data_IF_482077628100
#
_entry.id   IF_482077628100
#
_cell.length_a   1.000
_cell.length_b   1.000
_cell.length_c   1.000
_cell.angle_alpha   90.00
_cell.angle_beta   90.00
_cell.angle_gamma   90.00
#
_symmetry.space_group_name_H-M   'P 1'
#
loop_
_entity.id
_entity.type
_entity.pdbx_description
1 polymer ?
#
# COMPACT_ATOMS: atom_id res chain seq x y z
N UNK A 1 -17.67 -14.70 24.34
CA UNK A 1 -17.88 -15.02 23.27
C UNK A 1 -17.76 -13.47 22.62
N UNK A 2 -16.66 -12.98 22.17
CA UNK A 2 -16.34 -11.08 21.34
C UNK A 2 -16.41 -11.85 20.15
N UNK A 3 -16.95 -10.88 19.42
CA UNK A 3 -16.65 -10.16 17.94
C UNK A 3 -15.09 -10.68 17.13
N UNK A 4 -15.29 -11.79 16.38
CA UNK A 4 -13.62 -12.06 15.70
C UNK A 4 -13.83 -11.90 14.28
N UNK A 5 -13.76 -10.70 14.00
CA UNK A 5 -13.53 -10.27 12.54
C UNK A 5 -12.18 -9.72 12.08
N UNK A 6 -11.56 -10.36 11.44
CA UNK A 6 -10.76 -10.02 10.66
C UNK A 6 -10.32 -10.98 9.22
N UNK A 7 -9.15 -10.40 8.14
CA UNK A 7 -9.40 -10.83 7.19
C UNK A 7 -8.90 -12.34 6.91
N UNK A 8 -9.68 -13.44 6.54
CA UNK A 8 -9.78 -14.94 6.65
C UNK A 8 -8.19 -15.41 6.84
N UNK A 9 -7.38 -14.68 5.72
CA UNK A 9 -6.00 -15.48 5.61
C UNK A 9 -5.53 -14.78 7.19
N UNK A 10 -5.57 -13.96 7.31
CA UNK A 10 -4.27 -12.88 8.62
C UNK A 10 -5.07 -14.01 10.02
N UNK A 11 -6.39 -14.39 9.82
CA UNK A 11 -6.92 -14.83 10.58
C UNK A 11 -5.65 -16.49 10.99
N UNK A 12 -5.25 -16.79 10.42
CA UNK A 12 -3.87 -17.93 10.62
C UNK A 12 -2.84 -17.53 11.88
N UNK A 13 -2.56 -16.49 11.69
CA UNK A 13 -1.02 -16.01 12.59
C UNK A 13 -1.71 -16.40 14.38
N UNK A 14 -3.44 -15.42 14.42
CA UNK A 14 -4.54 -14.92 15.79
C UNK A 14 -4.50 -16.56 16.19
N UNK A 15 -5.08 -17.60 15.52
CA UNK A 15 -5.43 -19.05 15.64
C UNK A 15 -4.16 -19.94 15.72
N UNK A 16 -3.15 -19.70 15.11
CA UNK A 16 -1.83 -19.90 15.91
C UNK A 16 -1.24 -19.58 17.01
N UNK A 17 -1.28 -18.42 17.76
CA UNK A 17 -1.02 -18.34 19.11
C UNK A 17 -2.30 -18.79 20.26
N UNK A 18 -3.37 -18.31 19.69
CA UNK A 18 -4.68 -18.90 20.48
C UNK A 18 -4.39 -20.71 20.34
N UNK A 19 -3.95 -21.18 19.55
CA UNK A 19 -3.62 -22.58 19.90
C UNK A 19 -2.79 -23.19 20.76
N UNK A 20 -1.93 -22.30 21.00
CA UNK A 20 -0.44 -22.71 21.80
C UNK A 20 -0.89 -22.35 23.12
N UNK A 21 -1.87 -21.03 23.03
CA UNK A 21 -1.65 -20.73 24.54
C UNK A 21 -3.55 -21.88 24.93
N UNK A 22 -4.13 -22.31 24.39
CA UNK A 22 -4.73 -23.22 24.98
C UNK A 22 -4.32 -24.70 24.62
N UNK A 23 -3.34 -25.29 24.41
CA UNK A 23 -2.34 -26.50 24.93
C UNK A 23 -1.43 -26.38 26.43
N UNK A 24 -1.09 -25.21 26.32
CA UNK A 24 -0.14 -24.68 27.24
C UNK A 24 -1.21 -24.94 28.88
N UNK A 25 -2.54 -24.35 28.30
CA UNK A 25 -3.94 -24.14 29.25
C UNK A 25 -4.06 -25.71 29.98
N UNK A 26 -4.10 -26.18 29.04
CA UNK A 26 -4.45 -27.90 29.16
C UNK A 26 -3.20 -28.97 29.79
N UNK A 27 -2.20 -27.94 29.41
CA UNK A 27 -0.53 -28.50 30.37
C UNK A 27 -0.43 -28.21 31.22
N UNK A 28 -1.48 -27.16 32.30
CA UNK A 28 -1.16 -26.74 33.27
C UNK A 28 -0.81 -25.49 33.60
N UNK A 29 -0.48 -24.29 32.49
CA UNK A 29 -0.33 -23.30 32.73
C UNK A 29 -0.70 -23.05 33.20
N UNK A 30 -1.04 -21.35 33.99
CA UNK A 30 -1.96 -20.33 34.25
C UNK A 30 -2.07 -19.28 33.46
N UNK A 31 -2.84 -19.85 32.05
CA UNK A 31 -3.46 -19.39 31.38
C UNK A 31 -4.92 -19.21 31.55
N UNK A 32 -5.14 -18.03 31.83
CA UNK A 32 -6.57 -16.92 32.20
C UNK A 32 -7.15 -17.06 30.58
N UNK A 33 -8.75 -17.31 30.67
CA UNK A 33 -10.01 -17.56 29.50
C UNK A 33 -9.71 -15.78 28.89
N UNK A 34 -9.47 -14.82 30.02
CA UNK A 34 -9.65 -13.08 29.68
C UNK A 34 -8.23 -13.22 28.80
N UNK A 35 -6.81 -13.86 28.90
CA UNK A 35 -5.63 -13.41 28.30
C UNK A 35 -5.60 -13.95 27.16
N UNK A 36 -6.17 -15.21 26.96
CA UNK A 36 -6.50 -15.73 25.45
C UNK A 36 -7.47 -14.69 24.62
N UNK A 37 -8.80 -14.57 25.31
CA UNK A 37 -9.18 -13.09 24.49
C UNK A 37 -8.87 -11.83 24.51
N UNK A 38 -8.04 -11.70 25.11
CA UNK A 38 -7.54 -9.86 24.58
C UNK A 38 -6.23 -10.40 23.66
N UNK A 39 -5.74 -11.40 23.76
CA UNK A 39 -4.79 -11.67 22.53
C UNK A 39 -6.13 -12.05 21.22
N UNK A 40 -6.87 -12.56 21.09
CA UNK A 40 -7.82 -12.65 19.73
C UNK A 40 -8.26 -11.09 19.68
N UNK A 41 -8.40 -9.97 20.87
CA UNK A 41 -8.97 -8.93 20.10
C UNK A 41 -8.03 -7.83 20.23
N UNK A 42 -7.03 -7.78 20.84
CA UNK A 42 -5.43 -7.02 20.48
C UNK A 42 -5.07 -7.02 19.01
N UNK A 43 -5.00 -8.46 18.66
CA UNK A 43 -4.24 -8.49 17.13
C UNK A 43 -5.53 -8.66 16.08
N UNK A 44 -6.76 -8.45 16.27
CA UNK A 44 -7.88 -8.40 15.54
C UNK A 44 -7.70 -7.29 15.10
N UNK A 45 -7.70 -6.01 15.22
CA UNK A 45 -7.36 -4.79 14.80
C UNK A 45 -6.65 -4.65 13.89
N UNK A 46 -5.38 -4.18 14.37
CA UNK A 46 -4.26 -3.54 13.54
C UNK A 46 -4.23 -5.17 12.20
N UNK A 47 -4.36 -6.50 12.52
CA UNK A 47 -3.78 -7.34 11.54
C UNK A 47 -5.43 -7.66 10.15
N UNK A 48 -6.79 -7.14 10.86
CA UNK A 48 -7.10 -6.81 9.75
C UNK A 48 -7.25 -5.86 9.02
N UNK A 49 -6.75 -4.14 9.54
CA UNK A 49 -5.99 -3.51 8.79
C UNK A 49 -5.48 -3.72 7.97
N UNK A 50 -4.22 -4.58 7.33
CA UNK A 50 -2.97 -5.02 7.27
C UNK A 50 -3.76 -6.03 5.83
N UNK A 51 -4.71 -7.01 6.34
CA UNK A 51 -5.22 -8.16 5.28
C UNK A 51 -5.78 -7.51 4.25
N UNK A 52 -6.93 -6.56 4.09
CA UNK A 52 -7.66 -5.93 3.34
C UNK A 52 -7.18 -5.55 1.75
N UNK A 53 -5.96 -4.86 2.36
CA UNK A 53 -5.65 -4.16 1.34
C UNK A 53 -4.21 -4.96 0.61
N UNK A 54 -3.48 -5.86 1.55
CA UNK A 54 -2.36 -6.45 0.95
C UNK A 54 -3.32 -8.03 0.07
N UNK A 55 -3.76 -8.93 0.67
CA UNK A 55 -4.21 -9.47 -0.13
C UNK A 55 -5.42 -9.28 -1.02
N UNK A 56 -7.05 -8.54 -1.42
CA UNK A 56 -7.53 -7.88 -2.25
C UNK A 56 -7.53 -7.00 -2.86
N UNK A 57 -6.27 -6.13 -2.31
CA UNK A 57 -6.12 -4.77 -3.18
C UNK A 57 -4.57 -5.31 -3.85
N UNK A 58 -3.49 -5.36 -3.27
CA UNK A 58 -2.52 -5.61 -3.77
C UNK A 58 -2.25 -7.23 -4.38
N UNK A 59 -1.91 -8.39 -3.91
CA UNK A 59 -1.74 -9.36 -4.34
C UNK A 59 -2.84 -9.89 -5.04
N UNK A 60 -4.37 -10.11 -4.97
CA UNK A 60 -5.05 -10.61 -5.71
C UNK A 60 -5.41 -9.60 -7.27
N UNK A 61 -4.99 -8.37 -7.23
CA UNK A 61 -5.39 -7.85 -8.37
C UNK A 61 -3.96 -7.67 -9.38
N UNK A 62 -2.90 -7.59 -8.66
CA UNK A 62 -1.70 -7.92 -9.21
C UNK A 62 -1.68 -9.02 -10.49
N UNK A 63 -1.54 -10.66 -9.95
CA UNK A 63 -2.01 -11.68 -10.38
C UNK A 63 -2.91 -11.97 -11.02
N UNK A 64 -4.02 -11.12 -10.96
CA UNK A 64 -5.13 -10.97 -11.95
C UNK A 64 -5.00 -10.43 -13.11
N UNK A 65 -4.50 -8.96 -12.84
CA UNK A 65 -3.46 -8.09 -14.51
C UNK A 65 -2.84 -8.77 -14.75
N UNK A 66 -2.06 -9.58 -13.92
CA UNK A 66 -1.44 -10.90 -15.12
C UNK A 66 -1.71 -12.32 -15.75
N UNK A 67 -2.34 -12.72 -14.71
CA UNK A 67 -3.52 -13.70 -15.33
C UNK A 67 -3.91 -13.27 -16.49
N UNK A 68 -4.97 -12.21 -16.50
CA UNK A 68 -5.58 -11.64 -17.68
C UNK A 68 -4.68 -10.97 -18.94
N UNK A 69 -3.11 -10.14 -18.57
CA UNK A 69 -2.45 -10.18 -19.72
C UNK A 69 -2.36 -11.20 -20.61
N UNK A 70 -2.41 -12.28 -20.12
CA UNK A 70 -1.51 -13.32 -20.81
C UNK A 70 -2.69 -13.92 -21.15
N UNK A 71 -3.97 -13.78 -20.80
CA UNK A 71 -4.98 -14.47 -21.35
C UNK A 71 -5.97 -13.39 -22.95
N UNK A 72 -5.56 -12.20 -22.78
CA UNK A 72 -5.83 -11.20 -23.65
C UNK A 72 -4.98 -11.70 -25.13
N UNK A 73 -3.71 -11.72 -24.58
CA UNK A 73 -2.80 -12.85 -26.33
C UNK A 73 -3.48 -14.14 -26.52
N UNK A 74 -4.85 -14.79 -25.93
CA UNK A 74 -4.94 -16.01 -26.48
C UNK A 74 -4.53 -16.98 -25.77
N UNK A 75 -3.39 -17.06 -24.89
CA UNK A 75 -2.94 -17.76 -23.52
C UNK A 75 -3.76 -18.18 -22.55
N UNK A 76 -4.42 -19.58 -23.07
CA UNK A 76 -5.42 -20.14 -21.47
C UNK A 76 -4.41 -20.40 -20.57
N UNK A 77 -2.58 -20.19 -20.83
CA UNK A 77 -2.01 -20.32 -19.37
C UNK A 77 -2.44 -19.25 -18.04
N UNK A 78 -2.66 -17.92 -18.65
CA UNK A 78 -3.32 -16.91 -18.09
C UNK A 78 -4.16 -16.75 -16.67
N UNK A 79 -5.29 -17.61 -17.18
CA UNK A 79 -6.57 -18.15 -16.12
C UNK A 79 -5.94 -19.47 -14.74
N UNK A 80 -5.19 -20.00 -15.49
CA UNK A 80 -4.39 -21.31 -15.20
C UNK A 80 -3.52 -20.69 -13.94
N UNK A 81 -2.66 -20.04 -14.50
CA UNK A 81 -1.04 -19.10 -13.80
C UNK A 81 -1.75 -18.47 -12.70
N UNK A 82 -2.94 -17.55 -12.95
CA UNK A 82 -3.83 -16.89 -11.46
C UNK A 82 -4.31 -17.88 -10.86
N UNK A 83 -4.96 -18.95 -11.00
CA UNK A 83 -5.53 -20.12 -9.91
C UNK A 83 -4.46 -20.80 -9.34
N UNK A 84 -3.45 -20.90 -9.83
CA UNK A 84 -2.45 -21.83 -8.90
C UNK A 84 -1.86 -20.90 -7.98
N UNK A 85 -1.22 -19.42 -8.91
CA UNK A 85 -0.15 -18.74 -8.00
C UNK A 85 -1.11 -18.05 -6.41
N UNK A 86 -2.57 -18.42 -6.88
CA UNK A 86 -3.41 -17.28 -6.10
C UNK A 86 -3.11 -18.27 -4.83
N UNK A 87 -3.70 -19.78 -4.80
CA UNK A 87 -3.77 -20.58 -3.94
C UNK A 87 -2.37 -21.09 -3.42
N UNK A 88 -1.11 -21.05 -4.35
CA UNK A 88 -0.03 -21.57 -3.70
C UNK A 88 0.35 -19.92 -2.90
N UNK A 89 0.28 -19.01 -3.20
CA UNK A 89 0.50 -17.78 -2.21
C UNK A 89 -0.52 -18.03 -0.81
N UNK A 90 -1.74 -18.00 -1.03
CA UNK A 90 -2.82 -18.19 -0.20
C UNK A 90 -2.58 -19.18 0.85
N UNK A 91 -2.39 -20.60 0.63
CA UNK A 91 -1.55 -21.85 1.19
C UNK A 91 -0.22 -21.50 2.42
N UNK A 92 0.67 -21.07 1.24
CA UNK A 92 1.96 -21.01 2.20
C UNK A 92 1.52 -19.88 2.84
N UNK A 93 1.56 -18.83 2.73
CA UNK A 93 0.85 -18.07 3.65
C UNK A 93 -0.03 -18.50 5.29
N UNK A 94 -0.65 -18.91 4.94
CA UNK A 94 -1.72 -19.41 5.87
C UNK A 94 -1.15 -20.51 6.86
N UNK A 95 -0.57 -21.19 6.43
CA UNK A 95 0.78 -22.61 6.55
C UNK A 95 1.58 -21.74 7.74
N UNK A 96 2.44 -21.12 6.62
CA UNK A 96 3.80 -20.66 7.69
C UNK A 96 3.50 -20.08 8.73
N UNK A 97 2.66 -18.37 8.32
CA UNK A 97 2.20 -18.06 9.49
C UNK A 97 1.45 -18.46 10.66
N UNK A 98 0.56 -19.17 10.67
CA UNK A 98 0.32 -20.42 11.66
C UNK A 98 1.25 -21.09 12.27
N UNK A 99 1.71 -21.67 11.53
CA UNK A 99 2.79 -22.34 12.64
C UNK A 99 4.04 -21.60 12.89
N UNK A 100 4.06 -20.46 12.04
CA UNK A 100 5.53 -19.61 13.00
C UNK A 100 4.64 -18.86 14.24
N UNK A 101 3.49 -18.55 14.16
CA UNK A 101 3.00 -17.83 15.37
C UNK A 101 2.47 -19.00 16.22
N UNK A 102 1.92 -20.56 15.87
CA UNK A 102 1.78 -21.30 17.08
C UNK A 102 3.34 -21.51 17.91
N UNK A 103 4.70 -21.60 16.91
CA UNK A 103 6.01 -21.81 17.74
C UNK A 103 6.39 -20.46 18.81
N UNK A 104 5.98 -19.32 18.33
CA UNK A 104 6.16 -18.28 19.19
C UNK A 104 4.88 -18.24 20.20
N UNK A 105 3.51 -17.94 19.81
CA UNK A 105 3.13 -18.60 21.08
C UNK A 105 3.18 -19.41 21.90
N UNK A 106 3.48 -20.78 21.78
CA UNK A 106 4.61 -21.83 22.75
C UNK A 106 5.37 -21.35 23.40
N UNK A 107 6.52 -20.08 22.97
CA UNK A 107 7.31 -19.69 24.06
C UNK A 107 6.85 -18.52 25.03
N UNK A 108 5.38 -17.96 24.41
CA UNK A 108 5.22 -16.78 25.31
C UNK A 108 5.11 -17.20 26.35
N UNK A 109 4.42 -18.79 26.58
CA UNK A 109 4.31 -19.41 28.46
C UNK A 109 5.68 -20.40 28.80
N UNK A 110 6.03 -20.18 27.81
CA UNK A 110 8.08 -20.01 28.39
C UNK A 110 8.20 -19.09 29.18
N UNK A 111 7.85 -18.00 29.13
CA UNK A 111 8.20 -16.39 29.48
C UNK A 111 7.31 -16.06 30.77
N UNK A 112 7.40 -16.29 31.87
CA UNK A 112 6.19 -16.34 33.13
C UNK A 112 5.72 -14.49 33.27
N UNK A 113 6.75 -13.93 32.40
CA UNK A 113 7.35 -12.23 32.86
C UNK A 113 6.04 -11.25 32.39
N UNK A 114 4.90 -12.11 31.25
CA UNK A 114 3.79 -11.53 31.04
C UNK A 114 3.90 -10.45 29.90
N UNK A 115 5.27 -10.24 29.40
CA UNK A 115 5.56 -9.03 28.36
C UNK A 115 5.60 -9.13 26.86
N UNK A 116 5.62 -10.86 27.02
CA UNK A 116 5.86 -11.18 25.24
C UNK A 116 4.51 -10.95 24.83
N UNK A 117 3.32 -11.16 25.43
CA UNK A 117 2.02 -10.95 25.16
C UNK A 117 1.34 -9.25 24.82
N UNK A 118 2.13 -8.74 25.30
CA UNK A 118 2.20 -7.57 25.21
C UNK A 118 3.03 -6.87 23.98
N UNK A 119 4.23 -7.40 23.61
CA UNK A 119 5.19 -7.22 22.71
C UNK A 119 4.70 -7.78 21.24
N UNK A 120 3.98 -8.78 21.28
CA UNK A 120 3.31 -9.35 20.21
C UNK A 120 2.05 -8.31 19.89
N UNK A 121 1.39 -8.15 20.67
CA UNK A 121 0.26 -6.94 20.29
C UNK A 121 0.73 -5.90 19.70
N UNK A 122 1.60 -5.58 20.47
CA UNK A 122 2.56 -4.14 19.81
C UNK A 122 2.79 -4.54 18.75
N UNK A 123 3.85 -5.16 18.31
CA UNK A 123 4.60 -6.11 17.14
C UNK A 123 3.22 -5.62 15.84
N UNK A 124 2.31 -6.48 16.30
CA UNK A 124 1.11 -6.25 15.12
C UNK A 124 0.95 -4.90 15.37
N UNK A 125 0.58 -3.85 15.78
CA UNK A 125 -0.08 -2.77 16.00
C UNK A 125 0.96 -2.18 15.13
N UNK A 126 2.47 -2.37 15.23
CA UNK A 126 3.61 -1.55 14.91
C UNK A 126 3.91 -2.16 13.50
N UNK A 127 3.85 -3.04 13.11
CA UNK A 127 3.38 -3.88 11.05
C UNK A 127 2.39 -3.31 10.83
N UNK A 128 1.35 -3.25 11.89
CA UNK A 128 -0.02 -2.60 10.62
C UNK A 128 0.43 -1.19 10.57
N UNK A 129 0.44 0.01 11.50
CA UNK A 129 0.90 0.87 11.50
C UNK A 129 1.73 1.34 9.62
N UNK A 130 2.73 0.90 9.90
CA UNK A 130 3.77 0.54 8.78
C UNK A 130 3.06 0.38 7.82
N UNK A 131 2.57 -0.79 7.26
CA UNK A 131 1.82 -1.30 6.29
C UNK A 131 0.82 -0.11 5.92
N UNK A 132 -0.08 0.09 6.69
CA UNK A 132 -0.75 1.22 6.33
C UNK A 132 -0.22 2.82 5.69
N UNK A 133 0.82 2.95 6.44
CA UNK A 133 1.26 4.11 5.56
C UNK A 133 1.91 4.06 4.25
N UNK A 134 3.08 2.91 4.07
CA UNK A 134 2.78 2.34 2.78
C UNK A 134 2.16 2.60 1.95
N UNK A 135 0.71 2.07 2.03
CA UNK A 135 -0.25 1.95 1.16
C UNK A 135 -1.02 2.78 1.10
N UNK A 136 -1.07 3.86 1.74
CA UNK A 136 -1.49 5.28 1.73
C UNK A 136 -0.37 5.87 0.34
N UNK A 137 0.85 6.18 0.77
CA UNK A 137 1.61 6.40 -0.18
C UNK A 137 1.76 5.87 -1.79
N UNK A 138 1.43 4.02 -1.83
CA UNK A 138 1.33 3.98 -3.20
C UNK A 138 -0.10 3.57 -3.92
N UNK A 139 -1.03 4.24 -2.95
CA UNK A 139 -3.17 4.25 -3.34
C UNK A 139 -3.25 5.28 -3.83
N UNK A 140 -2.64 6.31 -3.12
CA UNK A 140 -3.68 7.66 -3.12
C UNK A 140 -2.49 8.36 -4.08
N UNK A 141 -2.45 8.86 -5.28
CA UNK A 141 -2.15 9.67 -6.33
C UNK A 141 -2.86 11.07 -6.33
N UNK A 142 -2.07 12.31 -5.72
CA UNK A 142 -2.95 13.31 -6.02
C UNK A 142 -1.29 14.15 -7.21
N UNK A 143 -2.24 14.65 -8.33
CA UNK A 143 -0.87 15.01 -9.00
C UNK A 143 -1.67 16.98 -9.05
N UNK A 144 -0.62 17.98 -8.59
CA UNK A 144 -1.09 19.39 -8.80
C UNK A 144 -0.84 19.80 -10.42
N UNK A 145 -1.93 20.37 -11.03
CA UNK A 145 -1.48 20.70 -12.69
C UNK A 145 -1.32 21.80 -12.64
N UNK A 146 -1.17 22.93 -11.62
CA UNK A 146 -0.50 24.34 -11.97
C UNK A 146 0.81 24.45 -12.14
N UNK A 147 0.78 24.83 -13.33
CA UNK A 147 2.55 25.38 -13.43
C UNK A 147 3.13 26.36 -13.04
N UNK A 148 3.50 26.41 -11.99
CA UNK A 148 4.51 27.57 -11.08
C UNK A 148 5.71 28.52 -11.92
N UNK A 149 6.21 27.80 -12.48
CA UNK A 149 7.50 28.62 -13.67
C UNK A 149 7.57 27.70 -14.62
N UNK A 150 7.82 28.63 -15.50
CA UNK A 150 8.07 28.39 -17.29
C UNK A 150 9.80 29.28 -17.23
N UNK A 151 11.10 28.19 -16.96
CA UNK A 151 12.08 29.33 -17.08
C UNK A 151 12.49 29.14 -18.54
N UNK A 152 12.95 29.93 -19.52
CA UNK A 152 13.34 29.95 -20.38
C UNK A 152 14.51 28.97 -20.37
N UNK A 153 15.21 27.89 -21.10
CA UNK A 153 16.77 27.46 -20.78
C UNK A 153 17.17 28.26 -22.06
N UNK A 154 18.87 29.01 -21.30
CA UNK A 154 19.60 29.46 -22.32
C UNK A 154 19.85 28.18 -23.12
N UNK A 155 20.85 29.44 -24.40
CA UNK A 155 20.79 29.16 -25.67
C UNK A 155 21.83 27.91 -25.37
N UNK A 156 21.55 26.31 -26.37
CA UNK A 156 22.56 25.20 -25.87
C UNK A 156 21.85 24.36 -25.13
N UNK A 157 20.74 24.58 -24.24
CA UNK A 157 20.24 23.32 -23.60
C UNK A 157 19.29 22.64 -23.69
N UNK A 158 18.41 23.31 -25.19
CA UNK A 158 17.50 22.76 -25.74
C UNK A 158 17.59 22.29 -27.36
N UNK A 159 16.55 21.60 -28.19
CA UNK A 159 17.12 21.12 -29.25
C UNK A 159 16.13 21.81 -29.98
N UNK A 160 17.34 22.70 -30.78
CA UNK A 160 16.68 23.52 -31.90
C UNK A 160 16.32 23.20 -33.11
N UNK A 161 14.94 22.58 -33.03
CA UNK A 161 14.59 22.24 -33.99
C UNK A 161 14.75 22.55 -35.61
N UNK A 162 14.47 24.15 -35.74
CA UNK A 162 14.63 24.81 -36.49
C UNK A 162 16.15 24.62 -37.29
N UNK A 163 17.29 23.88 -36.93
CA UNK A 163 18.77 23.44 -37.51
C UNK A 163 19.01 22.25 -37.31
N UNK A 164 17.84 21.42 -37.48
CA UNK A 164 17.98 19.96 -37.66
C UNK A 164 17.39 19.43 -39.44
N UNK A 165 18.21 18.42 -39.45
CA UNK A 165 18.17 18.00 -41.31
C UNK A 165 17.13 17.44 -41.42
N UNK A 166 15.90 17.78 -42.71
CA UNK A 166 14.63 17.38 -42.60
C UNK A 166 14.48 15.86 -43.48
N UNK A 167 14.34 14.91 -42.15
CA UNK A 167 13.67 13.36 -42.44
C UNK A 167 13.84 12.64 -41.41
N UNK A 168 14.56 10.89 -41.47
CA UNK A 168 15.06 10.75 -40.49
C UNK A 168 16.06 10.78 -39.52
N UNK A 169 17.12 11.66 -40.58
CA UNK A 169 18.62 11.90 -40.14
C UNK A 169 18.16 13.30 -38.61
N UNK A 170 16.92 13.97 -39.30
CA UNK A 170 16.98 14.84 -38.24
C UNK A 170 16.23 14.35 -36.92
N UNK A 171 15.65 13.23 -36.42
CA UNK A 171 14.47 12.40 -35.72
C UNK A 171 16.04 11.76 -34.77
N UNK A 172 16.96 11.00 -35.67
CA UNK A 172 17.78 10.47 -34.91
C UNK A 172 18.85 11.82 -34.63
N UNK A 173 19.23 12.75 -34.73
CA UNK A 173 19.95 13.48 -34.32
C UNK A 173 19.55 14.40 -33.08
N UNK A 174 18.18 14.72 -33.26
CA UNK A 174 17.46 15.05 -31.83
C UNK A 174 17.30 13.66 -31.04
N UNK A 175 17.29 12.53 -31.25
CA UNK A 175 17.53 11.62 -30.35
C UNK A 175 18.46 11.40 -29.86
N UNK A 176 20.04 11.78 -30.83
CA UNK A 176 20.86 11.72 -29.62
C UNK A 176 21.26 12.53 -28.99
N UNK A 177 20.66 13.93 -29.42
CA UNK A 177 20.96 15.21 -28.61
C UNK A 177 20.14 15.07 -26.98
N UNK A 178 18.38 14.74 -26.99
CA UNK A 178 17.95 13.90 -25.98
C UNK A 178 18.75 13.11 -25.02
N UNK A 179 19.63 12.03 -25.62
CA UNK A 179 20.66 10.93 -24.83
C UNK A 179 21.63 11.87 -24.18
N UNK A 180 21.97 12.41 -24.87
CA UNK A 180 23.26 13.74 -24.33
C UNK A 180 22.77 14.66 -23.31
N UNK A 181 21.40 14.95 -22.96
CA UNK A 181 20.81 15.41 -21.36
C UNK A 181 20.08 16.58 -21.81
N UNK A 182 19.98 17.06 -23.47
CA UNK A 182 19.37 18.51 -23.72
C UNK A 182 17.74 18.15 -24.02
N UNK A 183 16.96 19.16 -23.67
CA UNK A 183 15.69 19.25 -23.37
C UNK A 183 14.99 19.35 -24.60
N UNK A 184 14.11 18.69 -25.20
CA UNK A 184 13.26 18.84 -26.36
C UNK A 184 12.47 19.90 -26.87
N UNK A 185 12.43 20.97 -25.81
CA UNK A 185 11.66 22.35 -25.59
C UNK A 185 12.29 23.29 -24.85
N UNK A 186 12.21 24.40 -25.43
CA UNK A 186 12.68 25.78 -25.16
C UNK A 186 12.41 25.56 -23.83
N UNK A 187 11.21 25.63 -23.20
CA UNK A 187 10.22 25.77 -21.88
C UNK A 187 10.47 24.35 -21.52
N UNK A 188 11.48 24.73 -19.75
CA UNK A 188 11.44 23.48 -18.88
C UNK A 188 9.71 24.01 -18.04
N UNK A 189 8.78 23.58 -18.10
CA UNK A 189 7.72 23.66 -17.22
C UNK A 189 8.03 22.85 -15.97
N UNK A 190 8.32 23.69 -14.91
CA UNK A 190 8.43 23.33 -13.67
C UNK A 190 6.78 23.26 -12.51
N UNK A 191 6.13 22.46 -12.59
CA UNK A 191 5.01 22.19 -12.32
C UNK A 191 5.52 22.53 -10.92
N UNK A 192 3.95 22.85 -9.72
CA UNK A 192 4.42 22.72 -8.11
C UNK A 192 4.24 21.11 -7.86
N UNK A 193 3.81 20.12 -8.56
CA UNK A 193 4.14 18.59 -8.36
C UNK A 193 5.67 18.59 -8.15
N UNK A 194 6.44 18.79 -9.30
CA UNK A 194 7.54 18.91 -9.44
C UNK A 194 8.69 19.37 -8.18
N UNK A 195 8.30 20.01 -7.85
CA UNK A 195 8.76 20.87 -6.44
C UNK A 195 8.66 20.17 -5.16
N UNK A 196 7.69 19.78 -5.04
CA UNK A 196 6.96 19.01 -4.31
C UNK A 196 7.53 17.34 -4.03
N UNK A 197 7.40 16.65 -5.31
CA UNK A 197 7.86 15.85 -4.95
C UNK A 197 9.77 15.10 -5.10
N UNK A 198 10.19 16.21 -5.70
CA UNK A 198 11.49 16.68 -4.96
C UNK A 198 11.84 16.54 -3.80
N UNK A 199 10.69 17.41 -2.74
CA UNK A 199 11.20 17.46 -1.59
C UNK A 199 11.16 15.71 -0.76
N UNK A 200 9.61 15.42 -1.19
CA UNK A 200 8.65 14.45 -0.06
C UNK A 200 7.47 13.94 -1.26
N UNK A 201 7.82 12.64 -2.54
CA UNK A 201 7.28 12.26 -2.87
C UNK A 201 5.83 11.77 -2.21
N UNK A 202 4.49 12.24 -2.59
CA UNK A 202 3.53 11.58 -2.19
C UNK A 202 3.06 12.71 -0.70
N UNK A 203 3.57 13.79 -0.34
CA UNK A 203 3.05 14.38 0.80
C UNK A 203 2.15 15.56 1.07
N UNK A 204 1.33 15.33 -0.56
CA UNK A 204 -0.08 16.04 -0.31
C UNK A 204 -1.10 15.05 -0.04
N UNK A 205 -0.69 13.33 -0.91
CA UNK A 205 -1.75 12.23 -0.54
C UNK A 205 -1.62 12.01 1.63
N UNK A 206 -0.38 12.25 2.45
CA UNK A 206 0.21 12.35 3.59
C UNK A 206 -1.14 12.73 4.34
N UNK A 207 -1.19 14.46 3.43
CA UNK A 207 -1.67 15.53 4.17
C UNK A 207 -3.33 15.32 4.29
N UNK A 208 -3.68 14.97 3.14
CA UNK A 208 -5.24 14.50 2.85
C UNK A 208 -5.18 13.28 4.02
N UNK A 209 -4.66 12.45 3.84
CA UNK A 209 -4.81 11.39 4.46
C UNK A 209 -5.02 11.45 5.94
N UNK A 210 -4.21 12.36 6.28
CA UNK A 210 -4.03 13.29 8.16
C UNK A 210 -5.76 14.16 7.95
N UNK A 211 -5.83 15.10 7.00
CA UNK A 211 -7.06 15.61 7.25
C UNK A 211 -8.62 14.52 7.21
N UNK A 212 -8.87 13.44 6.37
CA UNK A 212 -9.65 12.04 6.89
C UNK A 212 -9.83 12.03 8.02
N UNK A 213 -8.53 11.29 9.01
CA UNK A 213 -8.11 10.99 9.77
C UNK A 213 -8.65 12.01 10.95
N UNK A 214 -8.26 13.25 11.01
CA UNK A 214 -9.21 14.57 11.71
C UNK A 214 -10.51 14.99 11.67
N UNK A 215 -10.70 14.29 10.43
CA UNK A 215 -12.55 14.40 10.27
C UNK A 215 -13.01 13.39 10.92
N UNK A 216 -12.66 12.02 10.90
CA UNK A 216 -13.32 10.67 11.69
C UNK A 216 -12.86 11.14 13.02
N UNK A 217 -12.01 11.90 13.84
CA UNK A 217 -11.59 11.97 15.42
C UNK A 217 -13.10 12.75 15.29
N UNK A 218 -13.29 13.78 14.85
CA UNK A 218 -14.43 14.61 14.95
C UNK A 218 -15.94 14.54 14.57
N UNK A 219 -16.30 12.77 14.73
CA UNK A 219 -17.21 12.09 14.53
C UNK A 219 -18.10 12.46 13.16
N UNK A 220 -17.27 13.09 12.04
CA UNK A 220 -18.17 13.20 10.65
C UNK A 220 -18.48 11.72 10.15
N UNK A 221 -19.49 11.37 9.66
CA UNK A 221 -19.75 10.41 8.83
C UNK A 221 -18.69 9.75 7.81
N UNK A 222 -18.39 8.73 7.31
CA UNK A 222 -17.29 8.99 5.99
C UNK A 222 -17.53 8.86 4.71
N UNK A 223 -19.43 8.62 5.00
CA UNK A 223 -20.18 9.00 3.75
C UNK A 223 -19.88 10.41 3.35
N UNK A 224 -19.91 11.65 4.46
CA UNK A 224 -19.96 12.60 3.80
C UNK A 224 -18.61 13.03 3.41
N UNK A 225 -17.40 12.45 4.28
CA UNK A 225 -15.92 12.77 3.69
C UNK A 225 -15.61 12.54 2.37
N UNK A 226 -16.42 11.02 1.87
CA UNK A 226 -16.24 10.59 0.25
C UNK A 226 -16.88 11.74 -0.62
N UNK A 227 -18.14 12.29 0.18
CA UNK A 227 -18.64 13.15 -0.80
C UNK A 227 -17.73 14.31 -1.02
N UNK A 228 -17.37 15.00 0.27
CA UNK A 228 -16.79 16.35 0.25
C UNK A 228 -15.33 16.15 -0.45
N UNK A 229 -14.73 14.54 -0.65
CA UNK A 229 -13.97 14.81 -1.59
C UNK A 229 -14.56 15.06 -2.92
N UNK A 230 -15.65 13.83 -3.33
CA UNK A 230 -15.70 14.15 -4.55
C UNK A 230 -16.00 15.58 -5.42
N UNK A 231 -16.55 16.49 -4.32
CA UNK A 231 -16.88 17.71 -4.81
C UNK A 231 -15.31 18.35 -4.53
N UNK A 232 -14.52 18.62 -4.14
CA UNK A 232 -13.12 18.92 -3.92
C UNK A 232 -12.59 18.59 -5.67
N UNK A 233 -12.78 17.24 -5.40
CA UNK A 233 -11.97 16.69 -7.08
C UNK A 233 -12.57 17.15 -8.25
N UNK A 234 -13.91 17.01 -8.15
CA UNK A 234 -14.97 18.25 -9.50
C UNK A 234 -14.35 19.70 -9.54
N UNK A 235 -14.29 20.04 -8.40
CA UNK A 235 -14.17 21.42 -8.28
C UNK A 235 -12.78 22.00 -8.46
N UNK A 236 -11.72 21.03 -7.99
CA UNK A 236 -10.39 21.42 -7.92
C UNK A 236 -9.96 20.66 -9.97
N UNK A 237 -10.62 19.93 -10.63
CA UNK A 237 -10.34 19.99 -11.92
C UNK A 237 -10.90 20.93 -12.91
N UNK A 238 -12.29 21.59 -12.19
CA UNK A 238 -12.42 22.49 -13.25
C UNK A 238 -11.83 23.63 -12.91
N UNK A 239 -10.81 24.07 -11.61
CA UNK A 239 -10.19 25.20 -11.60
C UNK A 239 -9.30 24.56 -12.02
N UNK A 240 -8.38 23.60 -12.11
CA UNK A 240 -6.96 23.39 -13.00
C UNK A 240 -6.20 23.10 -11.95
N UNK A 241 -6.40 22.98 -10.95
CA UNK A 241 -5.67 22.70 -9.54
C UNK A 241 -5.18 21.19 -9.36
N UNK A 242 -6.36 20.14 -10.44
CA UNK A 242 -5.50 19.01 -10.14
C UNK A 242 -6.04 18.41 -11.64
#
# INVERSE_FOLDING_TARGET
MEFFNTHPYIASPILGVTLALEEERANGAEVDDVAIQGVKVGMMGPLAGVGDPVFWFTVRPMLGALGASLALSGNILGPIIFFVAWNIIRWGFMWYTQEFAYKAGSKITDDLSGGILQDITKGASILGMFVLAALVQRWVSIQFAPIISKVKLDEGAYIDWDKLPSGAEGIKTALEQQNAGLALSEIKVTTLQNNLDSLIPGLAALLLTFLCMWLLKKKVSPIIIILGLFVVGVVGHVIGLF
#
